data_IF_664804334809
#
_entry.id   IF_664804334809
#
_cell.length_a   1.000
_cell.length_b   1.000
_cell.length_c   1.000
_cell.angle_alpha   90.00
_cell.angle_beta   90.00
_cell.angle_gamma   90.00
#
_symmetry.space_group_name_H-M   'P 1'
#
loop_
_entity.id
_entity.type
_entity.pdbx_description
1 polymer ?
#
# COMPACT_ATOMS: atom_id res chain seq x y z
N UNK A 1 59.44 -7.50 21.73
CA UNK A 1 59.64 -6.31 22.10
C UNK A 1 58.37 -5.48 23.08
N UNK A 2 58.82 -5.12 24.07
CA UNK A 2 57.33 -5.01 25.33
C UNK A 2 57.22 -3.52 25.01
N UNK A 3 55.90 -3.30 24.78
CA UNK A 3 55.36 -1.66 25.04
C UNK A 3 55.56 -0.54 25.95
N UNK A 4 56.58 0.00 26.16
CA UNK A 4 56.97 0.63 27.71
C UNK A 4 56.18 1.87 27.62
N UNK A 5 55.46 2.24 26.54
CA UNK A 5 54.90 3.89 26.70
C UNK A 5 53.78 4.07 27.16
N UNK A 6 52.98 3.02 27.27
CA UNK A 6 51.44 2.90 28.04
C UNK A 6 50.83 2.16 28.93
N UNK A 7 51.81 1.99 30.07
CA UNK A 7 51.62 1.68 31.32
C UNK A 7 50.59 1.62 31.90
N UNK A 8 50.42 3.38 32.22
CA UNK A 8 49.14 3.86 32.48
C UNK A 8 47.66 3.63 32.68
N UNK A 9 47.95 3.39 30.62
CA UNK A 9 46.47 3.52 29.68
C UNK A 9 46.30 1.87 30.16
N UNK A 10 47.22 0.99 30.57
CA UNK A 10 47.03 -0.48 30.31
C UNK A 10 46.17 -0.95 31.75
N UNK A 11 46.46 0.07 32.60
CA UNK A 11 46.08 -0.11 34.30
C UNK A 11 44.94 0.45 34.13
N UNK A 12 44.60 1.74 34.05
CA UNK A 12 43.61 1.85 33.43
C UNK A 12 42.40 1.70 32.63
N UNK A 13 42.94 1.02 31.40
CA UNK A 13 41.82 0.02 30.70
C UNK A 13 41.53 -1.46 31.34
N UNK A 14 42.05 -1.88 32.04
CA UNK A 14 42.01 -2.73 33.17
C UNK A 14 41.46 -2.71 34.28
N UNK A 15 41.50 -1.34 35.03
CA UNK A 15 40.00 -1.05 36.04
C UNK A 15 38.77 -0.86 35.55
N UNK A 16 38.67 -0.22 34.17
CA UNK A 16 37.28 -0.11 33.63
C UNK A 16 36.90 -1.48 33.00
N UNK A 17 37.28 -2.57 32.68
CA UNK A 17 37.21 -3.59 32.50
C UNK A 17 37.00 -4.33 33.55
N UNK A 18 37.41 -4.29 34.96
CA UNK A 18 37.06 -4.77 36.11
C UNK A 18 35.43 -3.99 36.56
N UNK A 19 35.09 -3.08 36.21
CA UNK A 19 34.00 -2.48 36.68
C UNK A 19 33.03 -2.71 35.18
N UNK A 20 33.14 -3.65 34.33
CA UNK A 20 32.53 -4.20 33.32
C UNK A 20 32.38 -3.29 32.13
N UNK A 21 32.82 -2.50 31.96
CA UNK A 21 32.50 -2.08 30.66
C UNK A 21 33.29 -2.75 29.28
N UNK A 22 32.33 -2.50 28.24
CA UNK A 22 32.99 -2.85 27.21
C UNK A 22 34.16 -2.30 26.81
N UNK A 23 35.10 -2.90 25.42
CA UNK A 23 36.26 -1.93 25.06
C UNK A 23 35.49 -0.98 24.28
N UNK A 24 34.31 -0.60 23.61
CA UNK A 24 33.80 0.45 23.20
C UNK A 24 33.57 1.44 23.76
N UNK A 25 33.01 0.98 25.02
CA UNK A 25 32.68 1.95 26.59
C UNK A 25 34.17 2.70 26.74
N UNK A 26 35.35 1.87 27.11
CA UNK A 26 36.92 2.05 27.52
C UNK A 26 37.52 2.93 26.58
N UNK A 27 37.00 2.82 25.28
CA UNK A 27 37.85 3.48 24.28
C UNK A 27 37.20 5.04 24.10
N UNK A 28 36.30 5.79 24.60
CA UNK A 28 35.50 6.94 25.08
C UNK A 28 36.17 7.40 25.95
N UNK A 29 36.45 6.93 27.21
CA UNK A 29 38.03 7.34 28.16
C UNK A 29 39.30 7.00 27.77
N UNK A 30 39.76 6.48 27.01
CA UNK A 30 41.21 6.31 26.73
C UNK A 30 41.18 6.16 25.26
N UNK A 31 42.73 7.00 24.51
CA UNK A 31 42.70 6.86 23.60
C UNK A 31 43.59 5.88 22.69
N UNK A 32 43.12 4.72 23.01
CA UNK A 32 43.80 3.29 22.92
C UNK A 32 42.96 2.43 22.07
N UNK A 33 43.87 1.68 20.70
CA UNK A 33 43.17 0.74 19.82
C UNK A 33 42.40 -0.13 20.14
N UNK A 34 41.42 -0.80 19.93
CA UNK A 34 40.57 -1.69 20.23
C UNK A 34 41.70 -3.05 20.65
N UNK A 35 42.68 -3.48 19.83
CA UNK A 35 43.66 -4.53 19.74
C UNK A 35 44.55 -4.04 21.10
N UNK A 36 44.74 -3.51 20.71
CA UNK A 36 45.28 -3.08 22.94
C UNK A 36 44.41 -3.39 23.78
N UNK A 37 43.58 -2.95 23.79
CA UNK A 37 42.57 -3.28 25.10
C UNK A 37 42.45 -5.17 25.01
N UNK A 38 42.06 -5.48 23.51
CA UNK A 38 41.66 -6.94 23.31
C UNK A 38 43.26 -7.97 24.55
N UNK A 39 44.42 -7.17 24.04
CA UNK A 39 45.69 -7.67 24.55
C UNK A 39 45.66 -7.87 25.99
N UNK A 40 45.65 -5.98 26.43
CA UNK A 40 46.09 -5.76 28.36
C UNK A 40 44.96 -6.40 29.45
N UNK A 41 44.00 -6.86 28.55
CA UNK A 41 41.97 -7.42 29.33
C UNK A 41 42.03 -8.50 29.15
N UNK A 42 42.22 -9.45 28.02
CA UNK A 42 42.31 -10.95 27.50
C UNK A 42 41.89 -11.88 28.82
N UNK A 43 42.49 -11.37 30.08
CA UNK A 43 42.25 -12.19 31.14
C UNK A 43 41.57 -11.74 32.40
N UNK A 44 41.10 -11.03 32.02
CA UNK A 44 39.96 -10.40 33.03
C UNK A 44 38.95 -10.98 33.08
N UNK A 45 38.28 -12.02 33.99
CA UNK A 45 37.14 -12.82 33.97
C UNK A 45 35.49 -11.35 34.36
N UNK A 46 34.58 -11.46 33.53
CA UNK A 46 34.03 -10.95 34.22
C UNK A 46 32.40 -11.15 34.38
N UNK A 47 31.98 -11.00 35.72
CA UNK A 47 31.11 -11.12 36.32
C UNK A 47 29.42 -11.09 35.56
N UNK A 48 28.68 -12.67 36.06
CA UNK A 48 27.59 -12.98 34.75
C UNK A 48 26.43 -11.75 34.79
N UNK A 49 26.46 -11.28 35.68
CA UNK A 49 25.44 -9.50 35.20
C UNK A 49 26.05 -8.70 34.50
N UNK A 50 27.64 -8.57 34.46
CA UNK A 50 28.16 -7.90 33.54
C UNK A 50 28.01 -8.46 31.95
N UNK A 51 28.31 -9.56 32.10
CA UNK A 51 28.19 -10.05 30.65
C UNK A 51 26.96 -10.08 30.22
N UNK A 52 25.89 -10.39 30.70
CA UNK A 52 24.68 -9.53 30.60
C UNK A 52 23.95 -8.73 30.70
N UNK A 53 24.60 -7.80 30.68
CA UNK A 53 24.45 -6.23 30.20
C UNK A 53 25.13 -6.20 29.31
N UNK A 54 26.41 -6.35 28.68
CA UNK A 54 27.08 -6.46 27.57
C UNK A 54 26.05 -7.32 26.69
N UNK A 55 25.28 -8.31 26.75
CA UNK A 55 24.60 -9.18 25.69
C UNK A 55 23.27 -7.85 25.43
N UNK A 56 22.90 -7.96 26.28
CA UNK A 56 21.90 -6.91 26.28
C UNK A 56 21.45 -5.40 25.89
N UNK A 57 23.00 -4.65 25.67
CA UNK A 57 23.20 -3.51 25.10
C UNK A 57 23.81 -3.77 23.66
N UNK A 58 24.13 -4.81 23.43
CA UNK A 58 24.39 -5.36 22.15
C UNK A 58 23.15 -5.61 21.44
N UNK A 59 22.16 -6.19 22.01
CA UNK A 59 20.91 -6.84 21.69
C UNK A 59 19.64 -5.49 21.28
N UNK A 60 19.91 -4.38 22.31
CA UNK A 60 19.09 -3.17 22.13
C UNK A 60 20.06 -2.28 21.09
N UNK A 61 21.06 -2.36 20.80
CA UNK A 61 21.56 -1.79 19.67
C UNK A 61 21.55 -2.30 18.42
N UNK A 62 21.47 -3.31 17.98
CA UNK A 62 20.98 -4.54 16.98
C UNK A 62 19.56 -4.07 16.67
N UNK A 63 18.78 -3.83 17.25
CA UNK A 63 17.14 -3.68 17.29
C UNK A 63 17.05 -2.51 16.94
N UNK A 64 17.65 -1.56 17.91
CA UNK A 64 17.56 0.44 17.10
C UNK A 64 18.10 0.09 15.90
N UNK A 65 19.07 -0.43 15.74
CA UNK A 65 19.87 -0.37 14.22
C UNK A 65 18.98 -0.82 12.92
N UNK A 66 17.78 -2.09 13.40
CA UNK A 66 17.05 -2.43 12.39
C UNK A 66 15.72 -1.89 12.36
N UNK A 67 15.16 -1.24 13.28
CA UNK A 67 14.38 0.01 13.16
C UNK A 67 14.69 0.86 12.12
N UNK A 68 15.89 1.71 12.56
CA UNK A 68 16.72 2.73 11.51
C UNK A 68 16.41 1.98 10.03
N UNK A 69 16.86 0.83 9.76
CA UNK A 69 17.63 0.63 8.41
C UNK A 69 15.74 0.07 8.19
N UNK A 70 15.30 -0.34 8.67
CA UNK A 70 13.51 -0.67 7.85
C UNK A 70 12.88 0.45 7.72
N UNK A 71 12.98 2.00 8.46
CA UNK A 71 12.34 3.05 8.25
C UNK A 71 13.23 3.94 7.14
N UNK A 72 14.99 4.02 6.92
CA UNK A 72 15.08 4.41 6.09
C UNK A 72 14.89 3.47 5.03
N UNK A 73 14.67 2.01 4.44
CA UNK A 73 14.17 1.44 4.01
C UNK A 73 12.87 1.68 3.22
N UNK A 74 11.97 2.20 4.28
CA UNK A 74 10.11 2.69 4.11
C UNK A 74 10.05 4.44 3.19
N UNK A 75 11.25 4.87 4.02
CA UNK A 75 11.42 5.93 3.19
C UNK A 75 11.74 6.32 1.96
N UNK A 76 13.08 5.49 1.92
CA UNK A 76 13.57 5.29 0.18
C UNK A 76 12.55 4.65 -0.86
N UNK A 77 11.61 3.73 -0.47
CA UNK A 77 10.73 3.39 -1.24
C UNK A 77 9.33 3.99 -1.32
N UNK A 78 9.20 5.01 -0.35
CA UNK A 78 8.14 6.00 -0.58
C UNK A 78 7.98 6.94 -1.65
N UNK A 79 9.89 7.55 -1.28
CA UNK A 79 10.32 8.51 -2.22
C UNK A 79 10.41 7.69 -4.05
N UNK A 80 10.85 6.77 -3.93
CA UNK A 80 10.93 6.02 -5.56
C UNK A 80 9.43 5.83 -6.07
N UNK A 81 8.63 5.31 -5.03
CA UNK A 81 7.35 5.61 -5.67
C UNK A 81 6.81 6.88 -6.29
N UNK A 82 6.84 7.74 -5.14
CA UNK A 82 6.50 8.89 -5.63
C UNK A 82 7.21 9.24 -7.08
N UNK A 83 8.54 9.29 -7.34
CA UNK A 83 8.84 9.55 -8.19
C UNK A 83 8.56 8.65 -9.76
N UNK A 84 8.57 7.55 -9.60
CA UNK A 84 7.71 6.61 -10.73
C UNK A 84 6.66 6.84 -11.14
N UNK A 85 5.58 7.44 -9.87
CA UNK A 85 4.31 7.86 -10.35
C UNK A 85 4.55 9.07 -10.93
N UNK A 86 5.15 10.04 -10.77
CA UNK A 86 5.16 11.53 -11.31
C UNK A 86 6.01 11.21 -13.03
N UNK A 87 7.11 10.51 -13.16
CA UNK A 87 7.35 9.81 -14.51
C UNK A 87 6.52 9.30 -15.24
N UNK A 88 5.65 7.77 -14.49
CA UNK A 88 4.70 7.31 -15.54
C UNK A 88 3.44 8.81 -15.75
N UNK A 89 3.58 9.49 -14.99
CA UNK A 89 2.14 10.40 -15.50
C UNK A 89 2.38 11.01 -16.37
N UNK A 90 3.94 11.54 -16.43
CA UNK A 90 4.95 12.47 -17.38
C UNK A 90 4.50 11.17 -18.94
N UNK A 91 4.91 10.35 -18.81
CA UNK A 91 4.79 9.30 -19.98
C UNK A 91 3.71 9.69 -20.71
N UNK A 92 2.47 9.58 -19.93
CA UNK A 92 0.82 9.53 -20.23
C UNK A 92 0.77 11.02 -21.25
N UNK A 93 1.57 12.20 -20.86
CA UNK A 93 1.57 13.23 -21.44
C UNK A 93 -0.36 13.61 -21.54
N UNK A 94 -0.85 14.73 -22.36
CA UNK A 94 -2.13 14.99 -22.33
C UNK A 94 -3.18 13.80 -23.26
N UNK A 95 -4.39 13.52 -22.12
CA UNK A 95 -5.21 12.58 -22.57
C UNK A 95 -6.25 13.55 -23.83
N UNK A 96 -6.18 13.10 -24.77
CA UNK A 96 -7.41 13.60 -25.61
C UNK A 96 -8.29 12.68 -25.53
N UNK A 97 -9.61 13.39 -26.36
CA UNK A 97 -10.70 12.70 -26.30
C UNK A 97 -10.51 11.33 -26.93
N UNK A 98 -10.01 11.24 -27.89
CA UNK A 98 -9.79 9.72 -28.71
C UNK A 98 -9.00 8.50 -27.40
N UNK A 99 -8.26 9.35 -26.39
CA UNK A 99 -7.79 8.69 -25.63
C UNK A 99 -8.65 7.79 -24.84
N UNK A 100 -9.44 8.70 -24.10
CA UNK A 100 -10.23 8.46 -23.06
C UNK A 100 -11.59 7.70 -24.00
N UNK A 101 -11.92 7.67 -24.95
CA UNK A 101 -12.81 6.65 -25.89
C UNK A 101 -12.42 5.38 -25.91
N UNK A 102 -11.33 5.13 -26.26
CA UNK A 102 -10.57 3.96 -26.04
C UNK A 102 -10.71 3.38 -25.10
N UNK A 103 -9.37 3.85 -23.96
CA UNK A 103 -9.40 3.39 -22.62
C UNK A 103 -11.03 2.87 -22.05
N UNK A 104 -12.43 3.66 -22.59
CA UNK A 104 -13.56 3.17 -22.08
C UNK A 104 -13.70 1.66 -22.68
N UNK A 105 -13.53 1.65 -24.26
CA UNK A 105 -14.13 0.49 -24.60
C UNK A 105 -13.00 -0.90 -23.87
N UNK A 106 -11.82 -0.15 -23.48
CA UNK A 106 -11.16 -1.02 -23.14
C UNK A 106 -11.46 -1.85 -21.37
N UNK A 107 -11.86 -0.76 -21.13
CA UNK A 107 -12.56 -1.08 -19.68
C UNK A 107 -13.34 -1.68 -19.50
N UNK A 108 -14.40 -1.32 -20.65
CA UNK A 108 -16.26 -2.05 -20.61
C UNK A 108 -15.36 -3.50 -20.93
N UNK A 109 -15.20 -3.91 -22.00
CA UNK A 109 -14.38 -5.38 -22.71
C UNK A 109 -13.87 -6.35 -21.33
N UNK A 110 -13.21 -5.46 -20.41
CA UNK A 110 -12.44 -6.07 -18.98
C UNK A 110 -13.42 -6.47 -18.24
N UNK A 111 -14.65 -5.12 -17.80
CA UNK A 111 -15.72 -5.39 -16.36
C UNK A 111 -17.36 -5.32 -17.07
N UNK A 112 -17.55 -4.62 -18.02
CA UNK A 112 -18.60 -4.04 -18.47
C UNK A 112 -19.23 -5.71 -18.42
N UNK A 113 -21.04 -5.75 -18.26
CA UNK A 113 -21.84 -6.48 -18.22
C UNK A 113 -22.25 -7.34 -20.40
N UNK A 114 -22.00 -8.56 -20.29
CA UNK A 114 -22.20 -8.57 -21.74
C UNK A 114 -23.55 -9.58 -21.97
N UNK A 115 -24.57 -9.59 -21.26
CA UNK A 115 -26.08 -9.70 -21.51
C UNK A 115 -26.53 -8.85 -22.24
N UNK A 116 -27.24 -9.29 -23.57
CA UNK A 116 -27.91 -8.33 -24.31
C UNK A 116 -28.51 -7.71 -23.98
N UNK A 117 -28.66 -6.56 -24.54
CA UNK A 117 -30.01 -5.60 -24.31
C UNK A 117 -29.83 -4.48 -22.92
N UNK A 118 -28.49 -4.91 -22.04
CA UNK A 118 -28.72 -3.60 -21.32
C UNK A 118 -26.98 -3.79 -21.05
N UNK A 119 -26.60 -2.36 -21.16
CA UNK A 119 -25.25 -2.28 -20.67
C UNK A 119 -24.93 -1.74 -19.24
N UNK A 120 -24.03 -2.67 -18.39
CA UNK A 120 -23.51 -2.11 -17.33
C UNK A 120 -21.84 -2.71 -17.19
N UNK A 121 -21.37 -1.52 -15.60
CA UNK A 121 -20.33 -1.82 -15.37
C UNK A 121 -20.10 -1.67 -13.87
N UNK A 122 -19.53 -2.74 -13.14
CA UNK A 122 -19.15 -2.80 -11.48
C UNK A 122 -18.08 -3.04 -11.20
N UNK A 123 -17.29 -2.25 -10.09
CA UNK A 123 -16.60 -2.09 -9.48
C UNK A 123 -16.20 -1.92 -8.06
N UNK A 124 -15.61 -1.78 -7.20
CA UNK A 124 -15.68 -1.29 -6.07
C UNK A 124 -14.07 0.42 -5.57
N UNK A 125 -13.64 0.21 -6.90
CA UNK A 125 -12.39 1.58 -7.66
C UNK A 125 -13.57 3.09 -7.66
N UNK A 126 -13.71 3.77 -6.64
CA UNK A 126 -14.94 4.83 -7.23
C UNK A 126 -14.11 5.75 -8.63
N UNK A 127 -12.70 5.72 -8.82
CA UNK A 127 -12.56 6.32 -10.12
C UNK A 127 -12.72 5.61 -11.14
N UNK A 128 -12.78 4.41 -11.33
CA UNK A 128 -13.47 3.81 -12.40
C UNK A 128 -14.26 3.89 -12.39
N UNK A 129 -15.40 3.83 -11.60
CA UNK A 129 -17.09 3.85 -11.71
C UNK A 129 -17.12 5.43 -12.09
N UNK A 130 -16.82 6.19 -11.37
CA UNK A 130 -16.86 7.52 -11.80
C UNK A 130 -16.60 8.01 -13.39
N UNK A 131 -15.42 7.37 -13.94
CA UNK A 131 -14.66 7.30 -15.27
C UNK A 131 -15.98 6.68 -16.22
N UNK A 132 -16.58 5.77 -15.52
CA UNK A 132 -17.46 4.90 -16.85
C UNK A 132 -18.77 5.47 -16.84
N UNK A 133 -19.59 6.12 -15.57
CA UNK A 133 -20.47 7.19 -15.80
C UNK A 133 -20.28 8.22 -16.67
N UNK A 134 -19.15 9.10 -16.79
CA UNK A 134 -18.50 10.26 -17.75
C UNK A 134 -18.84 9.33 -18.96
N UNK A 135 -17.90 8.22 -19.53
CA UNK A 135 -17.56 7.72 -20.80
C UNK A 135 -19.15 7.29 -21.19
N UNK A 136 -19.94 6.79 -20.92
CA UNK A 136 -21.21 6.33 -21.18
C UNK A 136 -22.71 7.75 -21.29
N UNK A 137 -22.03 8.43 -20.51
CA UNK A 137 -22.65 10.13 -20.90
C UNK A 137 -21.79 10.96 -22.15
N UNK A 138 -20.58 10.52 -22.35
CA UNK A 138 -19.88 11.27 -23.51
C UNK A 138 -19.98 10.66 -24.78
N UNK A 139 -19.93 9.56 -24.53
CA UNK A 139 -19.54 8.59 -25.90
C UNK A 139 -20.73 7.79 -26.27
N UNK A 140 -21.45 7.64 -25.35
CA UNK A 140 -23.25 6.71 -25.26
C UNK A 140 -24.12 7.47 -25.63
N UNK A 141 -24.06 8.95 -25.28
CA UNK A 141 -25.38 10.08 -25.13
C UNK A 141 -26.42 9.50 -23.83
N UNK A 142 -26.23 8.74 -23.16
CA UNK A 142 -26.82 8.15 -21.85
C UNK A 142 -27.00 9.33 -20.79
N UNK A 143 -28.03 9.51 -20.36
CA UNK A 143 -28.46 10.79 -19.36
C UNK A 143 -28.31 10.33 -18.03
N UNK A 144 -27.90 10.87 -16.82
CA UNK A 144 -28.07 10.56 -16.02
C UNK A 144 -29.44 9.72 -15.21
N UNK A 145 -30.70 10.30 -15.80
CA UNK A 145 -31.52 9.74 -15.56
C UNK A 145 -32.19 8.43 -15.54
N UNK A 146 -31.29 8.04 -17.04
CA UNK A 146 -31.62 6.89 -17.25
C UNK A 146 -30.30 5.21 -16.68
N UNK A 147 -29.35 5.98 -15.51
CA UNK A 147 -29.05 4.97 -14.78
C UNK A 147 -29.42 4.40 -13.56
N UNK A 148 -29.59 2.93 -13.66
CA UNK A 148 -30.16 2.02 -12.18
C UNK A 148 -28.50 1.87 -11.27
N UNK A 149 -28.34 1.72 -10.17
CA UNK A 149 -27.43 1.30 -8.99
C UNK A 149 -28.07 0.91 -8.28
N UNK A 150 -26.88 -0.13 -8.40
CA UNK A 150 -27.00 -1.20 -7.56
C UNK A 150 -25.53 -1.20 -6.32
N UNK A 151 -26.09 -2.08 -4.88
CA UNK A 151 -24.81 -1.48 -4.52
C UNK A 151 -24.30 -3.21 -3.83
N UNK A 152 -23.05 -3.91 -4.07
CA UNK A 152 -22.63 -5.04 -3.03
C UNK A 152 -22.61 -4.76 -1.59
N UNK A 153 -22.62 -5.21 -0.33
CA UNK A 153 -22.32 -4.66 0.90
C UNK A 153 -21.76 -5.89 1.83
N UNK A 154 -21.21 -5.87 2.45
CA UNK A 154 -20.76 -6.62 3.18
C UNK A 154 -21.90 -6.31 4.65
N UNK A 155 -22.29 -7.32 5.33
CA UNK A 155 -23.38 -7.04 6.92
C UNK A 155 -22.95 -6.44 7.62
N UNK A 156 -21.27 -5.77 7.74
CA UNK A 156 -21.51 -4.69 8.87
C UNK A 156 -21.08 -3.16 8.57
N UNK A 157 -21.17 -3.45 7.15
CA UNK A 157 -21.30 -2.04 6.69
C UNK A 157 -22.14 -0.93 6.28
N UNK A 158 -22.67 -0.03 6.58
CA UNK A 158 -23.82 1.08 6.57
C UNK A 158 -24.30 1.64 5.49
N UNK A 159 -25.13 0.66 4.83
CA UNK A 159 -26.01 0.60 3.51
C UNK A 159 -26.35 2.57 3.07
N UNK A 160 -26.21 3.47 4.00
CA UNK A 160 -26.53 5.02 4.08
C UNK A 160 -25.30 5.20 3.60
N UNK A 161 -23.78 5.21 4.14
CA UNK A 161 -23.25 5.87 3.78
C UNK A 161 -22.93 5.45 2.66
N UNK A 162 -23.11 3.89 2.19
CA UNK A 162 -22.71 3.49 1.04
C UNK A 162 -23.74 4.40 -0.45
N UNK A 163 -24.45 4.49 0.04
CA UNK A 163 -25.65 4.74 -0.88
C UNK A 163 -25.06 6.64 -1.01
N UNK A 164 -24.90 7.44 0.38
CA UNK A 164 -24.72 8.60 -0.17
C UNK A 164 -23.33 8.97 -0.91
N UNK A 165 -22.00 7.93 -0.28
CA UNK A 165 -20.71 7.85 -1.16
C UNK A 165 -21.19 7.82 -3.07
N UNK A 166 -22.06 6.80 -3.23
CA UNK A 166 -21.87 6.80 -4.27
C UNK A 166 -22.67 7.66 -5.56
N UNK A 167 -23.93 7.94 -4.89
CA UNK A 167 -24.41 9.32 -5.29
C UNK A 167 -24.06 10.58 -5.45
N UNK A 168 -22.96 10.93 -4.50
CA UNK A 168 -22.78 11.92 -4.35
C UNK A 168 -21.28 11.99 -5.34
N UNK A 169 -20.54 10.78 -5.61
CA UNK A 169 -19.68 10.37 -6.38
C UNK A 169 -20.22 10.51 -8.18
N UNK A 170 -20.82 9.94 -8.35
CA UNK A 170 -21.65 9.62 -9.88
C UNK A 170 -22.85 10.54 -9.97
N UNK A 171 -23.19 11.55 -9.42
CA UNK A 171 -24.39 12.24 -9.21
C UNK A 171 -25.91 11.68 -9.83
N UNK A 172 -25.53 10.17 -9.46
CA UNK A 172 -26.79 9.96 -9.77
C UNK A 172 -27.58 9.63 -8.08
N UNK A 173 -29.41 9.67 -8.73
CA UNK A 173 -30.04 9.94 -7.35
C UNK A 173 -29.67 8.95 -6.91
N UNK A 174 -30.10 8.54 -5.07
CA UNK A 174 -29.97 7.61 -4.44
C UNK A 174 -31.56 6.76 -4.54
N UNK A 175 -32.36 7.60 -5.33
CA UNK A 175 -33.71 7.07 -5.76
C UNK A 175 -33.61 5.84 -6.93
N UNK A 176 -32.70 6.21 -7.41
CA UNK A 176 -31.92 5.34 -8.98
C UNK A 176 -31.71 3.96 -8.46
N UNK A 177 -31.40 3.82 -7.20
CA UNK A 177 -30.61 2.89 -6.42
C UNK A 177 -31.50 2.02 -6.14
N UNK A 178 -31.57 0.53 -7.32
CA UNK A 178 -32.94 -0.21 -7.27
C UNK A 178 -32.43 -1.59 -6.31
N UNK A 179 -31.28 -1.91 -6.51
CA UNK A 179 -31.10 -3.25 -5.15
C UNK A 179 -29.52 -2.83 -4.89
N UNK A 180 -29.25 -3.42 -3.33
CA UNK A 180 -28.37 -3.41 -2.33
C UNK A 180 -28.43 -5.34 -1.83
N UNK A 181 -27.54 -5.69 -2.51
CA UNK A 181 -27.18 -6.86 -1.54
C UNK A 181 -26.10 -7.01 -0.63
N UNK A 182 -26.57 -7.54 0.42
CA UNK A 182 -26.13 -7.77 1.75
C UNK A 182 -24.84 -9.44 1.43
N UNK A 183 -23.74 -9.20 1.71
CA UNK A 183 -23.03 -10.58 1.60
C UNK A 183 -22.94 -10.45 3.28
N UNK A 184 -23.45 -11.92 3.69
CA UNK A 184 -23.36 -12.38 5.25
C UNK A 184 -21.30 -12.55 4.86
N UNK A 185 -20.94 -12.08 6.39
CA UNK A 185 -19.72 -12.95 6.66
C UNK A 185 -19.17 -14.16 6.43
N UNK A 186 -18.33 -15.04 6.23
CA UNK A 186 -18.01 -16.34 6.85
C UNK A 186 -17.48 -16.37 7.78
N UNK A 187 -18.28 -16.03 9.09
CA UNK A 187 -17.19 -15.87 10.14
C UNK A 187 -16.81 -17.55 10.31
N UNK A 188 -17.01 -18.21 10.02
CA UNK A 188 -16.52 -20.30 9.88
C UNK A 188 -15.27 -20.29 9.14
N UNK A 189 -14.87 -19.24 7.92
CA UNK A 189 -14.03 -19.62 7.23
C UNK A 189 -13.03 -19.34 7.23
N UNK A 190 -12.01 -20.30 6.50
CA UNK A 190 -10.28 -19.89 7.17
C UNK A 190 -9.82 -18.72 6.16
N UNK A 191 -10.80 -18.61 4.85
CA UNK A 191 -10.24 -17.58 3.92
C UNK A 191 -11.31 -15.69 4.12
N UNK A 192 -10.52 -15.69 5.33
CA UNK A 192 -11.64 -14.22 5.32
C UNK A 192 -10.79 -13.23 4.68
N UNK A 193 -11.48 -11.93 4.16
CA UNK A 193 -11.13 -10.87 3.26
C UNK A 193 -10.76 -10.10 4.27
N UNK A 194 -9.41 -10.21 3.73
CA UNK A 194 -9.08 -8.95 4.65
C UNK A 194 -9.16 -7.58 4.01
N UNK A 195 -9.37 -7.07 2.79
CA UNK A 195 -10.22 -5.87 2.13
C UNK A 195 -11.34 -6.53 1.67
N UNK A 196 -12.12 -5.41 3.26
CA UNK A 196 -13.39 -5.15 3.14
C UNK A 196 -13.43 -3.54 2.08
N UNK A 197 -14.33 -3.43 1.14
CA UNK A 197 -14.59 -2.02 0.64
C UNK A 197 -15.69 -1.23 1.28
N UNK A 198 -14.92 -0.22 2.59
CA UNK A 198 -16.11 0.75 2.65
C UNK A 198 -17.43 0.80 2.18
N UNK A 199 -17.40 1.35 1.36
CA UNK A 199 -18.29 1.22 0.56
C UNK A 199 -18.85 0.60 -0.33
N UNK A 200 -18.65 -0.49 -0.18
CA UNK A 200 -18.99 -2.17 -1.26
C UNK A 200 -18.47 -2.09 -2.94
N UNK A 201 -19.30 -2.87 -3.54
CA UNK A 201 -18.75 -2.91 -4.86
C UNK A 201 -20.11 -2.02 -5.37
N UNK A 202 -20.07 -0.82 -6.79
CA UNK A 202 -21.26 -0.58 -7.09
C UNK A 202 -21.42 -0.53 -8.49
N UNK A 203 -22.62 -0.94 -8.97
CA UNK A 203 -23.02 -1.04 -10.23
C UNK A 203 -23.91 -0.41 -10.97
N UNK A 204 -23.30 0.39 -12.01
CA UNK A 204 -24.02 1.14 -12.67
C UNK A 204 -24.58 -0.05 -13.99
N UNK A 205 -26.28 0.15 -14.07
CA UNK A 205 -26.19 -0.01 -15.50
C UNK A 205 -27.35 0.87 -16.20
N UNK A 206 -27.67 0.58 -17.12
CA UNK A 206 -28.86 0.94 -18.25
C UNK A 206 -29.69 -0.10 -19.46
N UNK A 207 -30.98 0.42 -19.59
CA UNK A 207 -31.19 -0.30 -20.57
C UNK A 207 -31.41 -0.13 -22.17
N UNK A 208 -30.79 -0.21 -22.83
CA UNK A 208 -30.04 0.37 -24.32
C UNK A 208 -29.70 -0.46 -25.10
N UNK A 209 -30.48 -1.34 -26.01
CA UNK A 209 -29.79 -2.39 -26.52
C UNK A 209 -28.72 -1.95 -27.87
N UNK A 210 -28.90 -0.88 -28.30
CA UNK A 210 -28.82 -0.15 -29.34
C UNK A 210 -27.18 0.17 -28.87
N UNK A 211 -27.37 0.94 -27.86
CA UNK A 211 -26.18 0.99 -27.09
C UNK A 211 -25.14 0.55 -26.90
N UNK A 212 -26.00 -0.74 -26.16
CA UNK A 212 -24.80 -2.56 -26.16
C UNK A 212 -24.62 -2.57 -27.02
N UNK A 213 -24.95 -2.80 -28.35
CA UNK A 213 -24.78 -3.29 -29.72
C UNK A 213 -23.48 -2.63 -29.93
N UNK A 214 -23.90 -1.15 -30.34
CA UNK A 214 -22.43 -0.44 -30.43
C UNK A 214 -21.63 -0.50 -29.64
N UNK A 215 -21.21 -0.37 -28.51
CA UNK A 215 -20.24 -0.79 -27.81
C UNK A 215 -19.47 -2.44 -27.65
N UNK A 216 -20.36 -3.64 -28.11
CA UNK A 216 -19.60 -4.89 -28.50
C UNK A 216 -18.97 -4.00 -29.58
N UNK A 217 -19.62 -3.32 -30.57
CA UNK A 217 -18.86 -3.19 -32.15
C UNK A 217 -17.82 -2.76 -31.63
N UNK A 218 -17.44 -1.92 -31.17
CA UNK A 218 -16.09 -0.91 -30.82
C UNK A 218 -15.33 -1.81 -30.22
N UNK A 219 -15.42 -2.71 -29.05
CA UNK A 219 -14.80 -4.00 -28.43
C UNK A 219 -14.24 -4.80 -30.08
N UNK A 220 -15.11 -4.95 -30.73
CA UNK A 220 -14.51 -6.36 -32.02
C UNK A 220 -13.71 -5.11 -32.66
N UNK A 221 -14.07 -3.68 -32.98
CA UNK A 221 -12.90 -2.77 -33.65
C UNK A 221 -11.63 -2.86 -33.01
N UNK A 222 -11.99 -2.80 -31.91
CA UNK A 222 -10.39 -2.74 -31.05
C UNK A 222 -9.77 -3.80 -30.74
N UNK A 223 -10.11 -4.89 -30.88
CA UNK A 223 -9.61 -6.31 -30.57
C UNK A 223 -9.28 -7.15 -31.84
N UNK A 224 -9.91 -6.71 -33.26
CA UNK A 224 -9.88 -7.44 -34.33
C UNK A 224 -9.47 -6.35 -35.27
N UNK A 225 -8.98 -5.39 -35.43
CA UNK A 225 -8.02 -4.30 -36.39
C UNK A 225 -6.96 -4.96 -37.10
#
# INVERSE_FOLDING_TARGET
>A
MGYHGRLEDKIKAQNFRRQGLSYGEIMLHLPVSKSNLSNWCKDIALTQKQKLRLIGNKQLGQRKGSIIAADNKRAARIERTKRIFLEAKNELGEITHRDKFIAGIALYSGEGNKTDGQAGFANSDPKLIKFMVKWFQTYCGIPLSKFHGAIWLHENLSEHEAKNFWSNLTQIPTSQFYKIYIAKNKTESKKIRKNIHKFGVFSISFGNSQQHRRIMGLIDGVLNH
#
